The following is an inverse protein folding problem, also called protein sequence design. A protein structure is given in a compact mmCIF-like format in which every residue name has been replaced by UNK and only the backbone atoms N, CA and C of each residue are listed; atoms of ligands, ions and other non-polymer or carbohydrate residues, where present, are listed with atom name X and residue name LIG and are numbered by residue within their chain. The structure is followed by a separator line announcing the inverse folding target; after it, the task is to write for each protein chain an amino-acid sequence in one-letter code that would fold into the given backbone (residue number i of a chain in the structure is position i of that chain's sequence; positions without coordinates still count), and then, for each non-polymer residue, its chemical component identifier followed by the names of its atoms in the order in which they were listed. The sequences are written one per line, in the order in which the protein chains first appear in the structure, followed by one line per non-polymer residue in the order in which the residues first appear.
data_IF_564785936865
#
_entry.id   IF_564785936865
#
_cell.length_a   1.000
_cell.length_b   1.000
_cell.length_c   1.000
_cell.angle_alpha   90.00
_cell.angle_beta   90.00
_cell.angle_gamma   90.00
#
_symmetry.space_group_name_H-M   'P 1'
#
loop_
_entity.id
_entity.type
_entity.pdbx_description
1 polymer ?
#
# COMPACT_ATOMS: atom_id res chain seq x y z
N UNK A 1 -11.10 4.37 -0.30
CA UNK A 1 -10.30 4.21 0.38
C UNK A 1 -11.12 4.91 2.03
N UNK A 2 -11.57 5.86 1.94
CA UNK A 2 -11.97 7.13 2.83
C UNK A 2 -13.52 6.06 3.23
N UNK A 3 -14.37 5.95 2.14
CA UNK A 3 -15.38 5.04 2.80
C UNK A 3 -15.14 3.55 2.96
N UNK A 4 -14.14 3.07 2.93
CA UNK A 4 -14.04 1.69 3.13
C UNK A 4 -13.38 1.59 4.54
N UNK A 5 -12.43 2.32 4.89
CA UNK A 5 -11.82 2.20 6.39
C UNK A 5 -13.04 2.67 7.43
N UNK A 6 -13.80 3.69 7.01
CA UNK A 6 -15.11 3.51 7.56
C UNK A 6 -15.69 2.64 8.22
N UNK A 7 -16.16 1.80 6.97
CA UNK A 7 -17.05 0.91 6.87
C UNK A 7 -16.71 -0.53 7.73
N UNK A 8 -14.96 -0.12 7.64
CA UNK A 8 -14.50 -1.16 8.38
C UNK A 8 -13.83 -0.64 9.95
N UNK A 9 -14.21 -0.14 10.50
CA UNK A 9 -14.35 0.83 11.76
C UNK A 9 -12.59 1.53 12.15
N UNK A 10 -12.22 1.56 11.04
CA UNK A 10 -10.64 1.95 11.26
C UNK A 10 -10.62 3.27 10.46
N UNK A 11 -11.54 4.27 10.75
CA UNK A 11 -11.55 6.13 10.63
C UNK A 11 -10.44 6.76 10.93
N UNK A 12 -10.03 6.14 12.10
CA UNK A 12 -8.84 6.50 12.85
C UNK A 12 -7.29 6.78 11.98
N UNK A 13 -7.61 5.82 11.22
CA UNK A 13 -6.26 5.36 10.01
C UNK A 13 -6.21 6.69 8.80
N UNK A 14 -7.07 7.41 8.49
CA UNK A 14 -7.68 7.69 7.26
C UNK A 14 -7.09 8.79 7.03
N UNK A 15 -6.39 9.34 7.44
CA UNK A 15 -5.25 10.62 7.70
C UNK A 15 -3.64 9.98 7.22
N UNK A 16 -3.33 9.13 7.85
CA UNK A 16 -2.08 8.31 7.78
C UNK A 16 -1.97 7.41 5.86
N UNK A 17 -3.55 6.71 5.89
CA UNK A 17 -3.48 6.05 4.45
C UNK A 17 -4.03 7.11 3.46
N UNK A 18 -4.70 8.18 3.51
CA UNK A 18 -4.55 9.36 2.73
C UNK A 18 -3.09 9.58 2.15
N UNK A 19 -2.80 9.95 2.94
CA UNK A 19 -0.80 10.58 2.47
C UNK A 19 -0.25 9.48 2.29
N UNK A 20 -0.48 8.31 2.37
CA UNK A 20 0.68 7.13 1.92
C UNK A 20 -0.26 6.83 0.03
N UNK A 21 -1.58 6.92 0.05
CA UNK A 21 -1.56 6.79 -1.08
C UNK A 21 -1.52 8.03 -2.05
N UNK A 22 -1.33 8.78 -1.44
CA UNK A 22 -1.55 9.65 -2.44
C UNK A 22 0.32 10.30 -2.81
N UNK A 23 0.95 10.02 -1.92
CA UNK A 23 2.48 9.74 -2.53
C UNK A 23 2.81 8.29 -3.34
N UNK A 24 1.98 7.80 -3.09
CA UNK A 24 2.11 6.27 -4.03
C UNK A 24 1.53 6.66 -5.42
N UNK A 25 0.69 6.97 -5.46
CA UNK A 25 -0.22 7.92 -6.74
C UNK A 25 0.30 9.02 -7.17
N UNK A 26 1.07 9.51 -6.93
CA UNK A 26 2.20 10.69 -7.15
C UNK A 26 3.39 10.48 -8.04
N UNK A 27 3.69 9.31 -7.40
CA UNK A 27 5.05 8.07 -7.81
C UNK A 27 5.36 7.45 -9.11
N UNK A 28 3.68 6.77 -9.27
CA UNK A 28 3.26 5.95 -9.98
C UNK A 28 2.77 7.22 -11.33
N UNK A 29 2.04 8.53 -11.10
CA UNK A 29 1.57 9.14 -12.20
C UNK A 29 2.94 10.21 -12.67
N UNK A 30 3.86 10.32 -11.99
CA UNK A 30 5.84 10.67 -12.50
C UNK A 30 5.65 9.95 -13.66
N UNK A 31 6.13 8.56 -13.01
CA UNK A 31 6.96 7.72 -14.18
C UNK A 31 5.83 6.85 -15.07
N UNK A 32 4.52 6.66 -14.92
CA UNK A 32 3.99 6.47 -15.91
C UNK A 32 3.49 7.22 -17.00
N UNK A 33 3.87 6.38 -18.25
CA UNK A 33 3.77 7.18 -19.32
C UNK A 33 2.82 6.79 -20.04
N UNK A 34 2.25 5.57 -19.73
CA UNK A 34 0.93 4.78 -20.65
C UNK A 34 -0.32 5.34 -20.26
N UNK A 35 -0.26 6.23 -18.76
CA UNK A 35 -1.52 6.46 -18.16
C UNK A 35 -2.34 5.73 -17.15
N UNK A 36 -2.38 4.57 -17.59
CA UNK A 36 -2.93 3.34 -16.56
C UNK A 36 -2.42 3.24 -15.27
N UNK A 37 -3.28 3.60 -14.31
CA UNK A 37 -2.78 4.05 -13.23
C UNK A 37 -4.00 3.00 -12.53
N UNK A 38 -4.16 2.18 -11.21
CA UNK A 38 -5.05 1.40 -10.48
C UNK A 38 -4.76 1.54 -9.06
N UNK A 39 -5.36 2.14 -8.57
CA UNK A 39 -5.24 2.05 -7.12
C UNK A 39 -6.05 1.28 -6.50
N UNK A 40 -6.00 0.95 -5.14
CA UNK A 40 -7.12 0.19 -4.25
C UNK A 40 -6.11 -0.11 -2.73
N UNK A 41 -7.28 -0.62 -1.82
CA UNK A 41 -6.80 -0.37 -0.42
C UNK A 41 -7.51 -1.82 0.18
N UNK A 42 -6.82 -2.18 1.18
CA UNK A 42 -7.66 -3.75 1.36
C UNK A 42 -7.07 -3.96 2.64
N UNK A 43 -7.91 -4.51 3.54
CA UNK A 43 -8.01 -4.71 4.83
C UNK A 43 -6.90 -6.31 4.87
N UNK A 44 -6.34 -6.66 5.79
CA UNK A 44 -5.35 -7.48 5.53
C UNK A 44 -5.10 -8.13 7.13
N UNK A 45 -4.84 -8.75 7.51
CA UNK A 45 -5.08 -9.68 9.33
C UNK A 45 -4.31 -8.86 9.88
N UNK A 46 -3.18 -7.94 9.86
CA UNK A 46 -2.56 -7.01 10.22
C UNK A 46 -2.61 -5.37 10.23
N UNK A 47 -3.65 -5.01 9.37
CA UNK A 47 -4.06 -3.60 9.39
C UNK A 47 -4.26 -3.34 7.88
N UNK A 48 -4.22 -2.52 6.87
CA UNK A 48 -4.45 -1.74 6.22
C UNK A 48 -3.25 -1.45 5.04
N UNK A 49 -3.30 -2.43 3.97
CA UNK A 49 -2.87 -2.24 2.71
C UNK A 49 -3.17 -1.35 1.56
N UNK A 50 -2.43 -0.27 0.87
CA UNK A 50 -3.04 0.24 0.07
C UNK A 50 -1.48 0.50 -0.82
N UNK A 51 -2.57 -0.15 -2.11
CA UNK A 51 -1.66 -0.56 -3.39
C UNK A 51 -1.85 0.40 -4.82
N UNK A 52 -0.77 0.71 -5.24
CA UNK A 52 -1.09 1.47 -6.69
C UNK A 52 -0.19 0.64 -7.63
N UNK A 53 -0.61 0.72 -8.83
CA UNK A 53 -0.22 -0.58 -10.00
C UNK A 53 -0.02 0.64 -11.00
N UNK A 54 1.15 0.88 -12.02
CA UNK A 54 1.28 1.43 -12.73
C UNK A 54 1.95 0.39 -14.16
N UNK A 55 1.80 0.73 -15.37
CA UNK A 55 1.95 -0.01 -16.40
C UNK A 55 3.57 0.15 -17.27
N UNK A 56 4.11 1.08 -15.96
CA UNK A 56 6.04 1.61 -15.88
C UNK A 56 6.65 0.29 -15.84
N UNK A 57 7.24 -0.17 -16.51
CA UNK A 57 8.10 -1.45 -16.63
C UNK A 57 9.44 -1.67 -15.72
N UNK A 58 9.57 -0.38 -15.51
CA UNK A 58 10.93 0.30 -14.82
C UNK A 58 10.41 -0.38 -13.30
N UNK A 59 11.57 -0.80 -12.33
CA UNK A 59 11.25 -0.97 -11.22
C UNK A 59 11.22 0.28 -10.38
N UNK A 60 10.39 0.16 -9.34
CA UNK A 60 10.34 1.45 -8.45
C UNK A 60 11.74 1.80 -8.05
N UNK A 61 12.40 3.09 -7.93
CA UNK A 61 13.78 3.11 -7.28
C UNK A 61 13.07 3.93 -6.17
N UNK A 62 13.06 2.41 -4.98
CA UNK A 62 13.61 2.62 -3.28
C UNK A 62 14.33 3.42 -3.10
N UNK A 63 13.98 4.64 -3.00
CA UNK A 63 15.62 5.98 -2.59
C UNK A 63 15.51 5.74 -0.87
N UNK A 64 16.50 4.78 -0.82
CA UNK A 64 16.52 5.32 1.00
C UNK A 64 16.52 6.96 1.51
N UNK A 65 15.80 6.80 2.22
CA UNK A 65 16.25 7.97 3.01
C UNK A 65 17.04 8.89 3.50
N UNK A 66 17.44 9.64 2.34
CA UNK A 66 18.58 11.19 2.75
C UNK A 66 17.87 11.94 3.43
N UNK A 67 18.52 12.50 4.62
CA UNK A 67 17.98 13.67 5.19
C UNK A 67 18.06 15.09 4.28
N UNK A 68 18.54 15.30 3.52
CA UNK A 68 18.90 16.23 2.74
C UNK A 68 18.55 16.58 0.83
N UNK A 69 17.79 15.17 0.71
CA UNK A 69 17.20 15.26 -0.79
C UNK A 69 15.89 15.95 -0.94
N UNK A 70 15.82 16.60 -1.98
CA UNK A 70 14.41 17.77 -2.50
C UNK A 70 13.76 16.37 -3.31
N UNK A 71 14.32 15.82 -3.70
CA UNK A 71 13.57 14.21 -4.61
C UNK A 71 13.81 13.33 -4.21
N UNK A 72 12.80 12.32 -3.47
CA UNK A 72 12.57 11.28 -2.48
C UNK A 72 11.44 11.39 -1.80
N UNK A 73 11.28 12.61 -0.82
CA UNK A 73 10.37 12.92 0.46
C UNK A 73 9.00 11.87 0.28
N UNK A 74 8.52 11.25 -0.83
CA UNK A 74 7.25 10.70 -1.15
C UNK A 74 7.51 9.60 0.14
N UNK A 75 8.29 8.68 -0.52
CA UNK A 75 8.73 7.21 0.07
C UNK A 75 8.98 7.63 1.64
N UNK A 76 9.89 8.77 1.86
CA UNK A 76 10.18 9.07 3.09
C UNK A 76 8.83 9.30 4.00
N UNK A 77 7.65 9.77 3.37
CA UNK A 77 5.91 9.83 4.17
C UNK A 77 5.62 8.51 4.09
N UNK A 78 5.96 7.86 3.33
CA UNK A 78 5.42 6.61 3.34
C UNK A 78 6.07 5.67 4.30
N UNK A 79 7.57 5.93 4.08
CA UNK A 79 8.38 4.97 5.53
C UNK A 79 7.73 5.40 7.11
N UNK A 80 7.49 6.96 7.08
CA UNK A 80 7.21 7.30 8.65
C UNK A 80 5.74 6.80 8.58
N UNK A 81 4.70 6.34 7.81
CA UNK A 81 3.65 6.19 8.31
C UNK A 81 3.23 4.65 7.60
N UNK A 82 4.16 4.18 6.73
CA UNK A 82 4.15 2.84 6.82
C UNK A 82 4.47 1.75 7.67
N UNK A 83 4.08 1.81 8.74
CA UNK A 83 4.33 1.02 10.21
C UNK A 83 4.65 -0.33 9.77
N UNK A 84 3.60 -0.94 9.15
CA UNK A 84 3.52 -2.41 8.94
C UNK A 84 4.47 -3.14 7.26
N UNK A 85 5.60 -1.61 6.91
CA UNK A 85 6.42 -1.93 5.48
C UNK A 85 5.70 -1.74 4.46
N UNK A 86 6.62 -1.75 3.51
CA UNK A 86 6.56 -0.93 1.94
C UNK A 86 6.98 -1.79 0.86
N UNK A 87 7.11 -1.89 0.05
CA UNK A 87 7.81 -2.89 -1.29
C UNK A 87 6.70 -2.61 -2.56
N UNK A 88 7.72 -3.49 -3.50
CA UNK A 88 7.01 -3.64 -4.86
C UNK A 88 6.68 -5.19 -5.59
N UNK A 89 5.69 -5.41 -6.49
CA UNK A 89 5.68 -6.58 -6.97
C UNK A 89 5.66 -6.61 -8.77
N UNK A 90 6.28 -7.04 -9.46
CA UNK A 90 5.89 -6.82 -10.99
C UNK A 90 4.68 -7.95 -11.05
N UNK A 91 3.82 -7.31 -12.07
CA UNK A 91 2.17 -7.89 -12.30
C UNK A 91 2.76 -8.47 -14.24
N UNK A 92 3.66 -8.37 -14.57
CA UNK A 92 4.06 -8.43 -16.03
C UNK A 92 3.47 -7.67 -16.99
N UNK A 93 2.30 -6.97 -16.85
CA UNK A 93 1.94 -6.04 -17.50
C UNK A 93 2.48 -4.72 -17.03
N UNK A 94 2.87 -4.32 -16.04
CA UNK A 94 2.92 -3.19 -14.93
C UNK A 94 3.62 -3.72 -13.89
N UNK A 95 3.60 -3.00 -12.51
CA UNK A 95 4.35 -2.98 -11.25
C UNK A 95 3.28 -2.31 -10.02
N UNK A 96 3.41 -3.12 -9.05
CA UNK A 96 2.03 -2.93 -7.90
C UNK A 96 3.03 -2.50 -7.06
N UNK A 97 3.30 -0.78 -6.19
CA UNK A 97 4.32 -0.66 -4.81
C UNK A 97 2.73 -0.86 -4.13
N UNK A 98 3.42 -1.39 -3.26
CA UNK A 98 2.37 -1.27 -1.85
C UNK A 98 2.75 -0.54 -0.47
N UNK A 99 2.35 0.47 0.67
CA UNK A 99 3.00 -0.06 1.61
C UNK A 99 1.88 0.01 2.86
N UNK A 100 1.84 -0.72 3.90
CA UNK A 100 0.86 -0.80 5.04
C UNK A 100 1.36 0.04 6.43
N UNK A 101 -0.34 -0.01 6.58
CA UNK A 101 -0.60 0.80 8.23
C UNK A 101 -0.59 -0.54 8.89
N UNK A 102 0.12 -1.05 10.20
CA UNK A 102 0.08 -2.08 11.13
C UNK A 102 -0.52 -1.44 12.44
N UNK A 103 -2.16 -2.41 12.45
CA UNK A 103 -2.88 -2.12 13.28
C UNK A 103 -2.62 -3.43 14.46
N UNK A 104 -2.65 -2.40 15.49
CA UNK A 104 -2.92 -3.99 16.60
C UNK A 104 -4.06 -4.96 16.56
N UNK A 105 -3.84 -6.04 16.79
CA UNK A 105 -5.07 -6.96 16.83
C UNK A 105 -5.96 -6.75 17.58
N UNK A 106 -5.91 -6.54 18.60
CA UNK A 106 -6.66 -6.26 19.72
C UNK A 106 -7.94 -5.29 18.87
N UNK A 107 -7.06 -3.64 18.57
CA UNK A 107 -7.91 -3.00 17.77
C UNK A 107 -8.75 -3.03 16.64
N UNK A 108 -7.99 -4.14 16.13
CA UNK A 108 -8.73 -4.70 14.72
C UNK A 108 -9.76 -6.06 14.99
N UNK A 109 -9.97 -6.55 16.08
CA UNK A 109 -10.97 -7.32 16.35
C UNK A 109 -11.94 -6.54 17.00
N UNK A 110 -12.06 -5.37 17.82
CA UNK A 110 -12.60 -4.35 18.32
C UNK A 110 -13.50 -3.81 17.60
N UNK A 111 -12.57 -3.47 16.41
CA UNK A 111 -13.53 -2.34 14.60
C UNK A 111 -14.58 -3.43 14.00
N UNK A 112 -13.83 -4.64 13.90
CA UNK A 112 -15.07 -5.70 13.26
C UNK A 112 -15.98 -6.05 14.12
N UNK A 113 -16.29 -5.86 15.68
CA UNK A 113 -16.87 -6.20 16.18
C UNK A 113 -18.18 -4.99 16.29
N UNK A 114 -17.57 -3.71 16.11
CA UNK A 114 -18.37 -2.01 15.85
C UNK A 114 -19.07 -2.34 14.61
N UNK A 115 -18.53 -2.81 13.23
CA UNK A 115 -19.19 -3.10 12.12
C UNK A 115 -19.59 -4.47 11.83
N UNK A 116 -19.47 -5.09 12.27
CA UNK A 116 -20.09 -6.54 12.01
C UNK A 116 -19.27 -6.91 10.56
N UNK A 117 -18.26 -6.67 10.51
CA UNK A 117 -17.10 -6.70 8.77
C UNK A 117 -16.49 -7.96 9.47
N UNK A 118 -16.25 -8.91 9.07
CA UNK A 118 -15.79 -10.48 9.02
C UNK A 118 -14.29 -9.54 8.41
N UNK A 119 -12.99 -10.15 9.27
CA UNK A 119 -11.76 -9.41 8.72
C UNK A 119 -11.14 -10.23 8.08
N UNK A 120 -11.42 -9.61 6.32
CA UNK A 120 -11.19 -10.18 5.30
C UNK A 120 -9.80 -10.21 5.16
N UNK A 121 -9.15 -11.40 5.00
CA UNK A 121 -7.64 -12.13 4.67
C UNK A 121 -7.80 -12.19 3.41
N UNK A 122 -6.30 -12.28 3.00
CA UNK A 122 -5.19 -11.68 1.81
C UNK A 122 -5.80 -11.16 0.80
N UNK A 123 -5.47 -10.19 0.23
CA UNK A 123 -5.36 -9.82 -1.41
C UNK A 123 -4.54 -11.32 -1.94
N UNK A 124 -4.77 -11.92 -2.85
CA UNK A 124 -4.57 -12.91 -3.62
C UNK A 124 -3.39 -12.76 -3.95
N UNK A 125 -2.11 -11.74 -3.81
CA UNK A 125 -0.93 -11.77 -4.07
C UNK A 125 0.05 -11.64 -3.19
N UNK A 126 -0.25 -11.35 -1.95
CA UNK A 126 1.05 -11.95 -1.04
C UNK A 126 1.24 -12.86 -0.23
N UNK A 127 0.76 -14.14 -1.10
CA UNK A 127 0.92 -15.05 -0.63
C UNK A 127 1.57 -16.18 -1.76
N UNK A 128 2.23 -15.66 -2.47
CA UNK A 128 2.81 -16.45 -3.71
C UNK A 128 4.24 -16.24 -3.59
N UNK A 129 4.86 -17.68 -2.92
CA UNK A 129 5.95 -17.54 -3.09
C UNK A 129 6.74 -17.34 -4.28
N UNK A 130 8.24 -16.66 -4.77
CA UNK A 130 8.35 -15.81 -5.88
C UNK A 130 8.47 -17.10 -6.70
N UNK A 131 7.96 -17.01 -7.77
CA UNK A 131 8.22 -18.45 -9.17
C UNK A 131 9.68 -18.29 -9.31
N UNK A 132 10.47 -19.92 -9.02
CA UNK A 132 11.57 -19.51 -9.15
C UNK A 132 12.02 -19.57 -10.66
N UNK A 133 12.70 -18.57 -10.97
CA UNK A 133 13.19 -18.34 -12.93
C UNK A 133 14.12 -19.98 -12.80
N UNK A 134 12.80 -20.69 -13.67
CA UNK A 134 13.53 -21.90 -14.09
C UNK A 134 14.20 -21.33 -15.37
N UNK A 135 15.65 -21.52 -15.54
CA UNK A 135 16.47 -21.32 -16.33
C UNK A 135 17.01 -22.81 -16.51
#
# INVERSE_FOLDING_TARGET
MRGALGSWGLGAFEGDACQIMSELASNAARLCEGGNIRVWTSRISQGVEMCVWDDHPGRPVIQEPHPFATSGRGLILVQAFASGGCGWFDLGAGKAVWARIAIDHGYMLGAAHRTGSPIVGPLRHVDRPPVPLHS
#
